data_IF_428092210575
#
_entry.id   IF_428092210575
#
_cell.length_a   1.000
_cell.length_b   1.000
_cell.length_c   1.000
_cell.angle_alpha   90.00
_cell.angle_beta   90.00
_cell.angle_gamma   90.00
#
_symmetry.space_group_name_H-M   'P 1'
#
loop_
_entity.id
_entity.type
_entity.pdbx_description
1 polymer ?
#
# COMPACT_ATOMS: atom_id res chain seq x y z
N UNK A 1 -31.30 5.02 5.54
CA UNK A 1 -30.22 5.31 6.53
C UNK A 1 -28.96 4.43 6.99
N UNK A 2 -28.89 3.63 6.43
CA UNK A 2 -27.22 2.62 6.12
C UNK A 2 -27.42 3.01 4.67
N UNK A 3 -27.33 3.37 3.89
CA UNK A 3 -26.87 3.95 2.99
C UNK A 3 -26.52 5.46 2.75
N UNK A 4 -27.01 6.30 3.54
CA UNK A 4 -26.58 7.61 3.89
C UNK A 4 -25.45 7.67 5.21
N UNK A 5 -25.00 6.75 6.42
CA UNK A 5 -23.89 6.62 6.81
C UNK A 5 -22.73 5.58 5.89
N UNK A 6 -23.01 5.16 5.30
CA UNK A 6 -21.87 5.03 4.52
C UNK A 6 -21.70 5.58 3.75
N UNK A 7 -22.35 6.51 3.07
CA UNK A 7 -21.84 7.74 2.32
C UNK A 7 -21.04 8.91 3.03
N UNK A 8 -21.63 9.24 4.52
CA UNK A 8 -21.19 9.89 5.27
C UNK A 8 -19.73 9.51 5.63
N UNK A 9 -19.06 8.11 6.06
CA UNK A 9 -17.64 7.18 5.90
C UNK A 9 -17.11 7.74 4.82
N UNK A 10 -17.86 7.21 3.73
CA UNK A 10 -16.86 7.27 2.24
C UNK A 10 -16.34 9.00 1.90
N UNK A 11 -17.21 9.66 2.46
CA UNK A 11 -16.93 11.13 2.07
C UNK A 11 -15.86 11.36 3.21
N UNK A 12 -15.81 11.01 4.44
CA UNK A 12 -14.38 10.81 5.56
C UNK A 12 -13.23 10.67 5.13
N UNK A 13 -13.83 9.43 4.72
CA UNK A 13 -12.35 9.06 4.14
C UNK A 13 -11.81 9.44 2.88
N UNK A 14 -12.74 9.40 1.82
CA UNK A 14 -12.38 10.62 0.94
C UNK A 14 -11.35 11.48 1.47
N UNK A 15 -12.03 12.67 2.00
CA UNK A 15 -11.18 13.93 2.54
C UNK A 15 -9.96 13.51 3.23
N UNK A 16 -9.93 12.01 3.92
CA UNK A 16 -8.62 12.47 4.58
C UNK A 16 -7.67 11.69 3.60
N UNK A 17 -8.07 10.86 2.69
CA UNK A 17 -7.09 10.80 1.00
C UNK A 17 -6.80 11.93 0.65
N UNK A 18 -7.84 13.03 0.28
CA UNK A 18 -7.64 14.29 -0.56
C UNK A 18 -6.15 15.05 0.24
N UNK A 19 -6.37 15.18 2.05
CA UNK A 19 -5.77 15.98 2.74
C UNK A 19 -3.61 14.93 2.59
N UNK A 20 -4.17 13.51 2.24
CA UNK A 20 -2.50 12.92 2.64
C UNK A 20 -2.56 12.24 0.94
N UNK A 21 -2.84 13.18 0.18
CA UNK A 21 -2.65 12.78 -1.23
C UNK A 21 -0.97 12.87 -1.59
N UNK A 22 -0.21 13.60 -0.97
CA UNK A 22 1.35 13.82 -0.96
C UNK A 22 2.10 13.15 0.36
N UNK A 23 1.10 11.83 0.85
CA UNK A 23 2.03 11.03 1.93
C UNK A 23 2.06 9.92 0.81
N UNK A 24 3.32 9.01 1.27
CA UNK A 24 4.36 8.35 0.98
C UNK A 24 3.68 7.10 0.60
N UNK A 25 3.87 5.75 0.21
CA UNK A 25 3.17 4.84 -0.09
C UNK A 25 4.17 3.86 -0.53
N UNK A 26 4.26 2.52 -0.31
CA UNK A 26 5.16 0.79 -0.73
C UNK A 26 4.08 0.31 -0.94
N UNK A 27 4.34 -0.24 -2.46
CA UNK A 27 3.33 -1.32 -2.38
C UNK A 27 5.20 -3.11 -2.27
N UNK A 28 4.57 -3.84 -2.01
CA UNK A 28 5.59 -5.13 -2.40
C UNK A 28 5.44 -5.26 -3.63
N UNK A 29 6.69 -5.20 -4.63
CA UNK A 29 6.45 -5.12 -5.86
C UNK A 29 6.61 -6.37 -5.99
N UNK A 30 6.82 -7.56 -5.73
CA UNK A 30 6.12 -9.10 -6.06
C UNK A 30 4.48 -9.16 -6.36
N UNK A 31 3.86 -9.00 -7.30
CA UNK A 31 2.44 -9.25 -7.12
C UNK A 31 2.11 -9.93 -7.06
N UNK A 32 1.63 -10.28 -5.27
CA UNK A 32 1.05 -11.96 -5.39
C UNK A 32 -0.23 -11.82 -5.74
N UNK A 33 -1.21 -11.45 -6.08
CA UNK A 33 -2.73 -11.69 -6.59
C UNK A 33 -2.46 -12.47 -7.37
N UNK A 34 -3.58 -13.24 -7.50
CA UNK A 34 -3.91 -14.20 -8.53
C UNK A 34 -3.85 -14.03 -9.84
N UNK A 35 -3.02 -14.02 -11.03
CA UNK A 35 -2.29 -13.80 -12.45
C UNK A 35 -3.73 -14.17 -12.99
N UNK A 36 -3.84 -12.99 -13.68
CA UNK A 36 -4.81 -12.53 -15.16
C UNK A 36 -6.25 -12.20 -14.43
N UNK A 37 -6.23 -12.33 -12.98
CA UNK A 37 -7.50 -11.88 -12.36
C UNK A 37 -7.50 -9.87 -12.69
N UNK A 38 -8.78 -9.29 -12.52
CA UNK A 38 -8.73 -8.04 -12.20
C UNK A 38 -7.59 -7.15 -11.52
N UNK A 39 -7.96 -8.05 -10.40
CA UNK A 39 -7.14 -7.51 -8.69
C UNK A 39 -5.43 -7.67 -9.22
N UNK A 40 -5.20 -8.53 -9.81
CA UNK A 40 -3.65 -8.87 -10.51
C UNK A 40 -2.95 -7.44 -11.37
N UNK A 41 -4.16 -7.38 -12.57
CA UNK A 41 -4.01 -5.95 -13.51
C UNK A 41 -4.36 -4.63 -12.86
N UNK A 42 -4.99 -4.21 -11.53
CA UNK A 42 -5.06 -3.29 -10.98
C UNK A 42 -3.99 -3.01 -10.27
N UNK A 43 -3.04 -3.94 -9.54
CA UNK A 43 -1.96 -3.75 -8.41
C UNK A 43 -0.71 -3.61 -9.08
N UNK A 44 -0.76 -4.49 -10.34
CA UNK A 44 0.44 -4.25 -11.33
C UNK A 44 0.59 -3.09 -12.02
N UNK A 45 -0.52 -2.67 -12.35
CA UNK A 45 -0.50 -0.62 -12.49
C UNK A 45 0.04 -0.30 -11.90
N UNK A 46 -0.18 -0.19 -10.87
CA UNK A 46 -0.01 1.07 -9.55
C UNK A 46 1.02 0.46 -8.67
N UNK A 47 1.76 -0.49 -8.87
CA UNK A 47 2.69 -1.03 -7.39
C UNK A 47 4.05 -0.01 -7.51
N UNK A 48 3.92 0.44 -8.99
CA UNK A 48 5.17 1.70 -8.92
C UNK A 48 5.14 2.91 -8.22
N UNK A 49 3.83 3.38 -7.95
CA UNK A 49 3.45 4.54 -6.80
C UNK A 49 4.16 4.84 -5.95
N UNK A 50 4.56 5.53 -5.70
CA UNK A 50 5.29 6.28 -4.54
C UNK A 50 4.47 7.42 -3.69
N UNK A 51 3.19 7.60 -3.97
CA UNK A 51 2.71 8.80 -3.59
C UNK A 51 0.89 8.26 -3.44
N UNK A 52 0.22 8.24 -2.49
CA UNK A 52 -1.28 8.28 -2.44
C UNK A 52 -1.53 8.77 -4.01
N UNK A 53 -1.14 9.57 -4.28
CA UNK A 53 -1.85 10.56 -5.38
C UNK A 53 -1.48 9.83 -6.67
N UNK A 54 -0.47 9.16 -6.55
CA UNK A 54 0.14 8.78 -7.82
C UNK A 54 -0.67 7.12 -8.15
N UNK A 55 -0.99 6.70 -6.84
CA UNK A 55 -1.75 4.94 -6.90
C UNK A 55 -3.18 5.63 -7.41
N UNK A 56 -3.68 7.16 -6.94
CA UNK A 56 -5.17 7.00 -7.68
C UNK A 56 -4.89 7.49 -8.86
N UNK A 57 -3.99 7.81 -9.47
CA UNK A 57 -4.27 8.21 -11.19
C UNK A 57 -3.41 6.70 -12.03
N UNK A 58 -3.04 6.45 -11.21
CA UNK A 58 -2.66 4.53 -11.45
C UNK A 58 -4.18 3.67 -11.44
N UNK A 59 -5.24 4.37 -10.79
CA UNK A 59 -6.69 3.76 -10.66
C UNK A 59 -6.90 2.77 -10.02
N UNK A 60 -5.75 2.75 -8.73
CA UNK A 60 -6.06 1.91 -7.24
C UNK A 60 -6.94 2.98 -6.97
N UNK A 61 -7.66 2.39 -6.17
CA UNK A 61 -9.26 2.43 -5.50
C UNK A 61 -8.72 2.94 -4.18
N UNK A 62 -8.99 3.56 -3.16
CA UNK A 62 -9.05 3.47 -1.74
C UNK A 62 -9.42 2.13 -0.64
N UNK A 63 -10.34 1.66 -1.53
CA UNK A 63 -10.79 -0.30 -0.93
C UNK A 63 -9.67 -0.56 -1.24
N UNK A 64 -8.83 -0.74 -2.34
CA UNK A 64 -8.02 -1.43 -2.50
C UNK A 64 -6.95 -0.91 -1.43
N UNK A 65 -6.68 -0.24 -1.18
CA UNK A 65 -5.53 0.21 0.20
C UNK A 65 -5.63 -0.28 1.13
N UNK A 66 -7.27 -0.44 1.78
CA UNK A 66 -7.76 -0.22 2.69
C UNK A 66 -7.48 -1.84 2.65
N UNK A 67 -7.74 -2.88 1.62
CA UNK A 67 -7.68 -4.32 1.30
C UNK A 67 -5.97 -4.48 1.68
N UNK A 68 -5.40 -3.89 0.78
CA UNK A 68 -3.61 -4.20 0.68
C UNK A 68 -2.69 -4.24 1.92
N UNK A 69 -3.41 -2.98 2.73
CA UNK A 69 -3.05 -2.56 4.20
C UNK A 69 -3.18 -3.59 5.06
N UNK A 70 -4.40 -4.64 4.92
CA UNK A 70 -4.45 -5.85 5.76
C UNK A 70 -3.99 -7.15 5.10
N UNK A 71 -3.84 -8.12 6.59
CA UNK A 71 -3.52 -9.47 5.82
C UNK A 71 -4.62 -10.23 5.48
N UNK A 72 -5.63 -10.07 4.37
CA UNK A 72 -6.51 -10.23 3.90
C UNK A 72 -6.32 -10.95 2.67
N UNK A 73 -5.51 -11.78 1.99
CA UNK A 73 -5.00 -12.57 1.02
C UNK A 73 -4.61 -13.82 1.53
N UNK A 74 -4.80 -14.65 0.31
CA UNK A 74 -4.38 -15.86 0.46
C UNK A 74 -3.22 -15.86 1.15
N UNK A 75 -2.49 -15.46 0.91
CA UNK A 75 -1.01 -15.77 2.07
C UNK A 75 -0.72 -14.96 3.02
N UNK A 76 -1.86 -14.32 3.80
CA UNK A 76 -2.05 -13.97 4.79
C UNK A 76 -0.91 -12.74 5.37
N UNK A 77 -0.46 -11.71 3.87
CA UNK A 77 0.70 -11.30 4.19
C UNK A 77 0.25 -9.88 3.76
N UNK A 78 0.66 -8.71 4.37
CA UNK A 78 0.52 -7.13 4.23
C UNK A 78 1.28 -6.71 2.39
N UNK A 79 0.27 -6.15 1.41
CA UNK A 79 1.00 -6.22 0.40
C UNK A 79 1.07 -4.15 0.19
N UNK A 80 0.81 -3.55 0.83
CA UNK A 80 0.68 -2.01 1.04
C UNK A 80 1.45 -1.59 2.00
N UNK A 81 2.06 -0.46 2.73
CA UNK A 81 2.30 0.15 3.77
C UNK A 81 2.17 1.73 3.11
N UNK A 82 1.59 2.53 4.07
CA UNK A 82 0.71 3.76 4.06
C UNK A 82 1.35 4.76 4.91
N UNK A 83 1.80 5.64 4.56
CA UNK A 83 2.85 6.73 5.71
C UNK A 83 1.20 7.81 6.85
N UNK A 84 0.51 6.82 7.27
CA UNK A 84 -0.67 7.32 8.09
C UNK A 84 -0.40 6.95 9.04
N UNK A 85 -1.08 7.24 10.32
CA UNK A 85 -0.75 6.31 11.46
C UNK A 85 -1.95 5.29 11.29
N UNK A 86 -2.62 5.86 11.09
CA UNK A 86 -4.42 4.77 11.44
C UNK A 86 -4.17 3.43 10.19
N UNK A 87 -3.07 3.53 9.75
CA UNK A 87 -2.80 2.49 8.98
C UNK A 87 -1.48 1.61 9.20
N UNK A 88 -1.13 1.89 10.35
CA UNK A 88 0.16 1.11 11.00
C UNK A 88 -0.12 0.89 12.21
N UNK A 89 0.00 -0.39 12.20
CA UNK A 89 -0.15 -0.51 13.86
C UNK A 89 1.11 -1.88 14.39
N UNK A 90 1.65 -1.34 15.24
CA UNK A 90 2.60 -2.04 16.09
C UNK A 90 2.71 -3.53 15.88
N UNK A 91 1.69 -4.44 16.33
CA UNK A 91 1.39 -5.26 16.15
C UNK A 91 1.55 -6.13 14.98
N UNK A 92 1.42 -5.31 14.13
CA UNK A 92 1.83 -6.56 12.57
C UNK A 92 3.30 -5.68 11.84
N UNK A 93 4.05 -5.66 12.98
CA UNK A 93 5.72 -5.13 12.41
C UNK A 93 6.14 -6.43 11.83
N UNK A 94 6.27 -7.22 12.42
CA UNK A 94 6.60 -8.45 11.43
C UNK A 94 6.06 -8.48 9.78
N UNK A 95 4.79 -8.38 9.87
CA UNK A 95 4.09 -8.40 8.47
C UNK A 95 5.06 -7.13 7.96
N UNK A 96 5.10 -6.03 8.06
CA UNK A 96 5.76 -4.66 7.32
C UNK A 96 7.13 -5.38 6.94
N UNK A 97 8.13 -5.79 8.22
CA UNK A 97 9.02 -6.11 7.32
C UNK A 97 9.24 -7.38 6.60
N UNK A 98 8.54 -8.19 6.48
CA UNK A 98 8.30 -9.33 5.88
C UNK A 98 8.05 -8.53 3.69
N UNK A 99 7.06 -7.77 4.12
CA UNK A 99 7.41 -6.91 2.89
C UNK A 99 8.20 -6.08 2.12
N UNK A 100 8.88 -5.40 3.31
CA UNK A 100 10.32 -4.43 3.26
C UNK A 100 11.51 -5.78 2.19
N UNK A 101 11.42 -6.71 3.43
CA UNK A 101 12.40 -7.69 3.16
C UNK A 101 11.92 -8.12 1.39
N UNK A 102 10.84 -8.60 0.96
CA UNK A 102 10.51 -9.14 -0.23
C UNK A 102 11.07 -7.92 -1.55
N UNK A 103 10.71 -7.01 -0.94
CA UNK A 103 11.12 -5.65 -2.24
C UNK A 103 12.86 -5.75 -2.02
N UNK A 104 13.54 -5.92 -1.38
CA UNK A 104 15.02 -6.09 -0.63
C UNK A 104 15.29 -6.81 -1.81
N UNK A 105 14.78 -8.51 -1.66
CA UNK A 105 15.05 -8.97 -2.37
C UNK A 105 14.55 -8.36 -4.69
N UNK A 106 13.57 -8.17 -4.30
CA UNK A 106 12.91 -7.65 -5.68
C UNK A 106 13.91 -6.96 -6.28
N UNK A 107 14.39 -5.78 -5.43
CA UNK A 107 15.51 -4.71 -6.37
C UNK A 107 16.92 -5.58 -6.49
N UNK A 108 17.02 -6.74 -6.34
CA UNK A 108 18.66 -7.27 -6.74
C UNK A 108 18.73 -7.94 -7.84
N UNK A 109 17.25 -8.03 -8.39
CA UNK A 109 17.38 -8.72 -10.01
C UNK A 109 16.42 -7.93 -10.93
N UNK A 110 15.66 -6.75 -10.41
CA UNK A 110 14.69 -5.80 -10.91
C UNK A 110 15.30 -4.07 -10.45
N UNK A 111 15.74 -3.48 -11.47
CA UNK A 111 15.57 -2.28 -11.55
C UNK A 111 14.49 -1.42 -11.22
N UNK A 112 14.52 -0.80 -10.02
CA UNK A 112 12.97 0.22 -10.04
C UNK A 112 14.25 1.79 -9.84
N UNK A 113 12.66 2.62 -9.65
CA UNK A 113 13.25 3.68 -9.71
C UNK A 113 13.89 4.51 -8.48
N UNK A 114 14.43 5.32 -8.27
CA UNK A 114 14.97 5.85 -6.91
C UNK A 114 13.98 6.38 -6.21
N UNK A 115 12.86 7.03 -6.35
CA UNK A 115 11.78 6.96 -5.31
C UNK A 115 11.39 5.80 -4.59
N UNK A 116 11.31 4.70 -5.52
CA UNK A 116 10.93 3.70 -4.61
C UNK A 116 12.29 2.73 -3.54
N UNK A 117 13.33 3.28 -4.36
CA UNK A 117 14.51 2.96 -3.19
C UNK A 117 14.48 3.69 -2.04
N UNK A 118 14.17 5.08 -2.22
CA UNK A 118 13.76 6.33 -0.76
C UNK A 118 12.57 5.83 -0.10
N UNK A 119 11.56 5.17 -0.76
CA UNK A 119 10.48 4.89 0.07
C UNK A 119 10.89 3.56 0.74
N UNK A 120 11.40 2.58 0.43
CA UNK A 120 11.82 1.08 0.83
C UNK A 120 12.72 1.63 2.65
N UNK A 121 13.80 2.80 2.06
CA UNK A 121 14.06 3.21 3.31
C UNK A 121 13.65 3.89 4.55
N UNK A 122 12.49 4.89 3.48
CA UNK A 122 11.76 5.22 4.48
C UNK A 122 10.87 4.50 5.16
N UNK A 123 10.43 3.67 4.97
CA UNK A 123 9.23 2.86 5.63
C UNK A 123 10.12 1.85 6.50
N UNK A 124 11.16 0.99 6.09
CA UNK A 124 11.66 0.69 6.71
C UNK A 124 12.52 1.26 8.08
N UNK A 125 13.01 2.64 8.23
CA UNK A 125 13.04 3.19 9.19
C UNK A 125 11.73 3.33 10.71
N UNK A 126 10.35 3.58 9.59
CA UNK A 126 9.50 4.03 10.57
C UNK A 126 8.73 2.88 11.14
N UNK A 127 9.15 1.77 10.40
CA UNK A 127 8.39 0.51 10.82
C UNK A 127 9.73 -0.17 11.71
N UNK A 128 10.39 0.23 12.01
CA UNK A 128 11.42 -0.33 13.30
C UNK A 128 11.37 0.74 14.31
N UNK A 129 10.74 1.56 14.09
CA UNK A 129 10.57 2.74 15.05
C UNK A 129 9.17 2.50 15.88
N UNK A 130 8.48 1.32 15.37
CA UNK A 130 7.02 0.89 16.10
C UNK A 130 7.04 0.34 16.89
#
# INVERSE_FOLDING_TARGET
>A
MKNLTNKIIENKIALSFREFKDKKILFRLFNNKRDKSKSFIIYENAKNSTTIEKAFNSNYRKIDIEYDTTKNNRFKKVNLLVDINSYLDKNKKDLYLDLINSNKEFIKTNKVSNDILENIKFFENKVNSL
#
